data_IF_877965589151
#
_entry.id   IF_877965589151
#
_cell.length_a   1.000
_cell.length_b   1.000
_cell.length_c   1.000
_cell.angle_alpha   90.00
_cell.angle_beta   90.00
_cell.angle_gamma   90.00
#
_symmetry.space_group_name_H-M   'P 1'
#
loop_
_entity.id
_entity.type
_entity.pdbx_description
1 polymer ?
#
# COMPACT_ATOMS: atom_id res chain seq x y z
N UNK A 1 15.90 -18.57 16.27
CA UNK A 1 15.15 -18.14 15.12
C UNK A 1 15.85 -16.96 14.61
N UNK A 2 16.01 -16.43 13.88
CA UNK A 2 16.45 -15.36 13.22
C UNK A 2 14.92 -13.87 13.01
N UNK A 3 15.04 -13.12 13.52
CA UNK A 3 14.11 -12.11 13.84
C UNK A 3 14.10 -11.39 12.50
N UNK A 4 12.77 -11.88 11.45
CA UNK A 4 13.25 -10.84 10.18
C UNK A 4 11.65 -10.71 9.39
N UNK A 5 10.68 -9.76 10.48
CA UNK A 5 9.63 -10.17 9.94
C UNK A 5 8.68 -8.58 10.02
N UNK A 6 9.16 -7.91 10.46
CA UNK A 6 8.17 -6.45 10.54
C UNK A 6 8.57 -4.95 10.63
N UNK A 7 9.91 -4.75 10.06
CA UNK A 7 10.36 -3.75 9.27
C UNK A 7 9.90 -3.46 7.84
N UNK A 8 9.91 -4.41 6.94
CA UNK A 8 9.84 -4.39 5.60
C UNK A 8 8.58 -4.07 5.09
N UNK A 9 7.40 -5.19 5.48
CA UNK A 9 6.48 -5.37 5.09
C UNK A 9 5.79 -3.76 5.30
N UNK A 10 5.91 -3.26 7.14
CA UNK A 10 5.27 -1.97 7.74
C UNK A 10 5.92 -0.67 6.56
N UNK A 11 7.35 -0.49 6.09
CA UNK A 11 7.45 0.11 5.63
C UNK A 11 6.56 0.32 4.22
N UNK A 12 6.76 -0.82 3.55
CA UNK A 12 6.12 -0.89 2.17
C UNK A 12 4.46 -0.20 2.34
N UNK A 13 3.74 -0.84 3.63
CA UNK A 13 2.99 -0.50 3.66
C UNK A 13 2.54 1.08 3.84
N UNK A 14 3.39 1.95 4.72
CA UNK A 14 4.09 3.26 4.54
C UNK A 14 4.65 3.95 3.45
N UNK A 15 5.14 3.37 2.37
CA UNK A 15 5.41 3.98 1.51
C UNK A 15 4.26 3.85 0.35
N UNK A 16 3.17 2.69 -0.03
CA UNK A 16 2.25 2.87 -0.65
C UNK A 16 0.98 3.79 -0.21
N UNK A 17 0.65 3.69 1.04
CA UNK A 17 0.12 4.84 1.82
C UNK A 17 0.79 6.39 1.44
N UNK A 18 1.79 6.61 1.53
CA UNK A 18 2.44 7.58 1.24
C UNK A 18 2.33 7.85 -0.57
N UNK A 19 2.76 7.48 -1.43
CA UNK A 19 2.19 7.22 -2.59
C UNK A 19 0.60 7.36 -2.73
N UNK A 20 -0.20 7.09 -2.59
CA UNK A 20 -1.43 6.79 -2.69
C UNK A 20 -2.41 8.82 -2.51
N UNK A 21 -1.57 8.94 -1.48
CA UNK A 21 -1.86 10.59 -0.87
C UNK A 21 -1.16 11.74 -2.09
N UNK A 22 0.11 10.89 -2.71
CA UNK A 22 0.75 12.10 -3.66
C UNK A 22 -0.19 11.81 -4.63
N UNK A 23 -0.67 10.98 -5.45
CA UNK A 23 -0.89 10.57 -6.76
C UNK A 23 -2.59 11.07 -6.89
N UNK A 24 -3.51 11.27 -5.50
CA UNK A 24 -4.16 11.40 -4.98
C UNK A 24 -4.82 13.23 -5.20
N UNK A 25 -3.07 13.58 -4.73
CA UNK A 25 -3.62 14.91 -5.04
C UNK A 25 -3.56 15.63 -6.59
N UNK A 26 -3.26 14.75 -7.72
CA UNK A 26 -3.59 14.90 -8.95
C UNK A 26 -4.87 14.63 -9.37
N UNK A 27 -5.90 14.26 -8.67
CA UNK A 27 -7.11 14.52 -9.11
C UNK A 27 -7.36 13.51 -10.07
N UNK A 28 -8.24 13.99 -10.86
CA UNK A 28 -8.81 12.82 -12.40
C UNK A 28 -7.01 13.23 -13.85
N UNK A 29 -6.06 14.04 -13.28
CA UNK A 29 -5.04 14.06 -14.26
C UNK A 29 -3.95 12.86 -13.94
N UNK A 30 -4.53 12.60 -12.96
CA UNK A 30 -3.88 10.89 -12.98
C UNK A 30 -4.69 9.73 -12.92
N UNK A 31 -4.78 9.48 -14.35
CA UNK A 31 -4.91 8.77 -15.25
C UNK A 31 -3.94 7.35 -16.17
N UNK A 32 -3.01 6.43 -14.93
CA UNK A 32 -2.60 5.42 -15.88
C UNK A 32 -2.90 4.79 -17.14
N UNK A 33 -2.54 4.27 -17.79
CA UNK A 33 -2.94 3.55 -18.86
C UNK A 33 -3.43 2.18 -18.27
N UNK A 34 -2.40 1.98 -17.35
CA UNK A 34 -2.52 0.51 -16.52
C UNK A 34 -3.40 0.43 -15.56
N UNK A 35 -4.17 -0.38 -15.94
CA UNK A 35 -5.66 -0.60 -14.86
C UNK A 35 -4.69 -0.81 -13.24
N UNK A 36 -3.88 -1.89 -12.66
CA UNK A 36 -3.24 -2.22 -11.62
C UNK A 36 -2.59 -0.64 -10.82
N UNK A 37 -2.13 0.38 -11.25
CA UNK A 37 -1.53 1.07 -11.05
C UNK A 37 -2.94 2.73 -11.15
N UNK A 38 -4.24 2.31 -11.25
CA UNK A 38 -5.35 3.24 -11.11
C UNK A 38 -5.51 3.22 -9.43
N UNK A 39 -6.56 4.62 -8.72
CA UNK A 39 -6.06 4.50 -7.60
C UNK A 39 -7.14 3.75 -7.19
N UNK A 40 -7.83 3.27 -7.29
CA UNK A 40 -9.11 2.16 -6.90
C UNK A 40 -8.08 0.97 -6.53
N UNK A 41 -7.43 0.62 -7.53
CA UNK A 41 -5.93 -0.22 -7.28
C UNK A 41 -4.98 -0.23 -6.27
N UNK A 42 -4.77 0.74 -6.36
CA UNK A 42 -3.89 0.89 -5.28
C UNK A 42 -4.47 1.06 -3.47
N UNK A 43 -5.50 1.77 -3.76
CA UNK A 43 -6.37 1.76 -2.56
C UNK A 43 -6.84 0.21 -1.91
N UNK A 44 -6.71 -0.54 -3.13
CA UNK A 44 -7.17 -2.34 -2.61
C UNK A 44 -5.64 -2.35 -2.04
N UNK A 45 -4.41 -2.25 -2.56
CA UNK A 45 -3.52 -3.01 -2.14
C UNK A 45 -3.18 -2.10 -1.17
N UNK A 46 -3.67 -0.96 -0.98
CA UNK A 46 -3.31 -0.20 0.28
C UNK A 46 -3.82 -1.09 1.45
N UNK A 47 -5.03 -1.72 1.80
CA UNK A 47 -6.11 -2.58 2.15
C UNK A 47 -5.47 -3.69 2.94
N UNK A 48 -5.34 -4.47 1.60
CA UNK A 48 -4.81 -5.41 1.90
C UNK A 48 -3.12 -5.68 2.76
N UNK A 49 -2.21 -4.66 2.38
CA UNK A 49 -1.10 -4.33 2.92
C UNK A 49 -1.43 -4.31 4.46
N UNK A 50 -2.39 -3.16 4.92
CA UNK A 50 -2.84 -3.31 6.24
C UNK A 50 -3.38 -4.45 6.84
N UNK A 51 -4.60 -4.76 5.92
CA UNK A 51 -5.21 -6.11 6.53
C UNK A 51 -3.82 -7.56 7.09
N UNK A 52 -3.02 -7.44 5.96
CA UNK A 52 -1.96 -8.92 6.37
C UNK A 52 -0.64 -8.03 7.25
N UNK A 53 -0.51 -6.82 7.80
CA UNK A 53 0.53 -6.50 8.95
C UNK A 53 -0.64 -6.93 9.81
N UNK A 54 -1.66 -6.27 10.21
CA UNK A 54 -2.30 -6.98 11.43
C UNK A 54 -2.44 -8.31 11.80
N UNK A 55 -3.01 -8.97 10.51
CA UNK A 55 -2.64 -10.68 10.81
C UNK A 55 -1.25 -10.88 10.99
N UNK A 56 -0.39 -10.50 10.96
CA UNK A 56 0.83 -10.87 11.42
C UNK A 56 1.35 -10.58 12.58
N UNK A 57 0.76 -9.54 13.17
CA UNK A 57 0.77 -8.78 14.42
C UNK A 57 -0.01 -9.61 15.83
N UNK A 58 -1.13 -10.37 15.31
CA UNK A 58 -1.91 -11.55 15.81
C UNK A 58 -1.41 -12.90 16.06
N UNK A 59 -0.16 -13.35 15.27
CA UNK A 59 0.25 -14.70 15.33
C UNK A 59 1.27 -14.76 16.18
#
# INVERSE_FOLDING_TARGET
MAVNTESGNAKNAANVSKLLVDVKSFGSAFDPSADEIKIAALEALNTNLNVSLTLVRDT
#
